data_IF_330993469239
#
_entry.id   IF_330993469239
#
_cell.length_a   1.000
_cell.length_b   1.000
_cell.length_c   1.000
_cell.angle_alpha   90.00
_cell.angle_beta   90.00
_cell.angle_gamma   90.00
#
_symmetry.space_group_name_H-M   'P 1'
#
loop_
_entity.id
_entity.type
_entity.pdbx_description
1 polymer ?
#
# COMPACT_ATOMS: atom_id res chain seq x y z
N UNK A 1 -34.02 20.64 8.37
CA UNK A 1 -33.14 21.16 9.66
C UNK A 1 -32.01 20.15 9.98
N UNK A 2 -31.40 19.99 9.27
CA UNK A 2 -30.11 18.31 9.33
C UNK A 2 -29.08 19.28 10.25
N UNK A 3 -29.58 18.30 11.26
CA UNK A 3 -28.56 17.89 12.70
C UNK A 3 -27.00 17.65 12.15
N UNK A 4 -25.93 18.85 12.06
CA UNK A 4 -24.57 18.40 11.78
C UNK A 4 -24.43 17.35 13.11
N UNK A 5 -24.17 16.24 13.06
CA UNK A 5 -23.96 15.27 14.22
C UNK A 5 -22.51 16.24 14.82
N UNK A 6 -22.19 16.58 16.28
CA UNK A 6 -21.31 17.36 16.96
C UNK A 6 -19.96 16.27 16.05
N UNK A 7 -18.43 16.98 16.08
CA UNK A 7 -16.98 16.41 16.00
C UNK A 7 -17.08 16.22 16.98
N UNK A 8 -17.23 14.33 17.53
CA UNK A 8 -16.81 14.06 18.78
C UNK A 8 -15.63 13.70 18.50
N UNK A 9 -14.65 14.47 19.22
CA UNK A 9 -13.06 15.16 19.50
C UNK A 9 -12.52 13.83 19.50
N UNK A 10 -11.65 13.34 18.13
CA UNK A 10 -11.17 11.91 18.14
C UNK A 10 -10.19 12.63 17.43
N UNK A 11 -8.92 12.18 17.65
CA UNK A 11 -7.58 11.93 17.02
C UNK A 11 -7.42 11.92 15.67
N UNK A 12 -7.06 12.44 14.95
CA UNK A 12 -6.96 12.70 13.38
C UNK A 12 -6.48 10.69 13.02
N UNK A 13 -7.52 10.03 12.04
CA UNK A 13 -7.09 8.66 11.82
C UNK A 13 -8.25 7.58 12.93
N UNK A 14 -8.62 8.55 13.79
CA UNK A 14 -9.34 8.07 15.02
C UNK A 14 -10.87 7.97 14.56
N UNK A 15 -11.23 8.72 14.20
CA UNK A 15 -12.53 8.91 13.52
C UNK A 15 -13.46 8.04 12.38
N UNK A 16 -14.14 7.50 12.57
CA UNK A 16 -15.02 5.99 11.87
C UNK A 16 -15.17 6.74 10.47
N UNK A 17 -14.91 5.84 9.42
CA UNK A 17 -14.73 6.24 8.28
C UNK A 17 -16.22 7.01 7.54
N UNK A 18 -16.44 7.69 6.10
CA UNK A 18 -18.09 8.11 5.94
C UNK A 18 -18.67 7.03 5.77
N UNK A 19 -18.10 6.26 5.01
CA UNK A 19 -18.29 5.00 3.96
C UNK A 19 -18.08 4.65 3.68
N UNK A 20 -18.72 2.78 3.87
CA UNK A 20 -17.86 2.08 3.87
C UNK A 20 -18.71 1.25 2.29
N UNK A 21 -17.18 0.85 2.08
CA UNK A 21 -17.42 -0.18 0.85
C UNK A 21 -18.39 -0.84 0.02
N UNK A 22 -19.16 -1.23 -0.61
CA UNK A 22 -20.84 -2.07 -0.91
C UNK A 22 -20.18 -3.70 -1.03
N UNK A 23 -18.92 -3.93 -2.28
CA UNK A 23 -18.75 -4.76 -2.91
C UNK A 23 -18.15 -5.62 -1.59
N UNK A 24 -18.15 -6.75 -2.06
CA UNK A 24 -17.96 -8.04 -0.26
C UNK A 24 -16.99 -9.00 -1.10
N UNK A 25 -15.71 -8.92 -0.74
CA UNK A 25 -14.96 -10.46 -0.90
C UNK A 25 -14.93 -11.49 0.75
N UNK A 26 -14.81 -12.33 0.31
CA UNK A 26 -14.93 -13.05 1.20
C UNK A 26 -13.20 -13.56 1.59
N UNK A 27 -12.98 -13.75 2.95
CA UNK A 27 -11.31 -13.58 2.90
C UNK A 27 -11.22 -14.83 4.08
N UNK A 28 -10.78 -15.80 3.85
CA UNK A 28 -11.18 -17.19 5.34
C UNK A 28 -12.45 -17.30 5.50
N UNK A 29 -12.62 -16.64 7.13
CA UNK A 29 -13.88 -16.85 7.51
C UNK A 29 -14.58 -15.23 8.34
N UNK A 30 -13.81 -14.61 7.38
CA UNK A 30 -13.97 -12.97 7.29
C UNK A 30 -14.70 -12.40 5.88
N UNK A 31 -15.14 -11.03 5.78
CA UNK A 31 -15.00 -10.68 4.61
C UNK A 31 -14.68 -9.42 4.49
N UNK A 32 -14.13 -8.75 3.65
CA UNK A 32 -13.11 -7.69 2.75
C UNK A 32 -14.05 -6.67 2.37
N UNK A 33 -14.58 -5.24 2.82
CA UNK A 33 -15.46 -4.25 1.63
C UNK A 33 -14.40 -3.91 0.89
N UNK A 34 -15.27 -3.56 -0.24
CA UNK A 34 -13.77 -3.19 -1.60
C UNK A 34 -14.97 -2.86 -2.35
N UNK A 35 -14.46 -1.06 -3.09
CA UNK A 35 -14.97 -0.25 -4.32
C UNK A 35 -14.28 -1.43 -5.50
N UNK A 36 -14.95 -1.21 -7.07
CA UNK A 36 -14.91 -2.17 -7.80
C UNK A 36 -15.59 -1.30 -9.43
N UNK A 37 -15.26 -0.83 -9.91
CA UNK A 37 -15.34 -0.03 -11.35
C UNK A 37 -16.26 -1.32 -12.05
N UNK A 38 -15.92 -2.30 -11.70
CA UNK A 38 -16.88 -3.31 -12.51
C UNK A 38 -17.56 -4.49 -12.12
N UNK A 39 -18.63 -4.95 -11.57
CA UNK A 39 -18.98 -5.74 -11.42
C UNK A 39 -18.39 -7.51 -11.75
N UNK A 40 -17.50 -8.09 -10.54
CA UNK A 40 -16.60 -9.04 -11.38
C UNK A 40 -17.00 -10.36 -10.67
N UNK A 41 -17.95 -10.39 -10.94
CA UNK A 41 -18.76 -11.43 -9.92
C UNK A 41 -19.45 -12.21 -11.71
N UNK A 42 -19.19 -11.43 -12.75
CA UNK A 42 -19.52 -12.10 -13.97
C UNK A 42 -18.50 -11.75 -14.98
N UNK A 43 -18.19 -12.29 -15.90
CA UNK A 43 -16.75 -12.87 -16.76
C UNK A 43 -16.81 -11.09 -17.64
N UNK A 44 -15.46 -10.71 -17.42
CA UNK A 44 -15.07 -9.36 -17.65
C UNK A 44 -13.86 -9.08 -18.74
N UNK A 45 -14.24 -10.11 -20.00
CA UNK A 45 -13.07 -10.43 -21.32
C UNK A 45 -12.86 -8.82 -21.75
N UNK A 46 -13.21 -7.87 -21.35
CA UNK A 46 -12.70 -6.80 -21.77
C UNK A 46 -11.10 -5.98 -20.68
N UNK A 47 -11.46 -6.88 -19.89
CA UNK A 47 -10.29 -6.35 -18.91
C UNK A 47 -8.89 -7.24 -19.17
N UNK A 48 -7.74 -6.24 -19.06
CA UNK A 48 -6.68 -6.33 -19.92
C UNK A 48 -5.38 -6.26 -18.34
N UNK A 49 -6.08 -5.48 -17.64
CA UNK A 49 -5.22 -5.03 -16.61
C UNK A 49 -5.89 -4.68 -15.28
N UNK A 50 -5.83 -5.22 -14.21
CA UNK A 50 -6.24 -4.50 -12.90
C UNK A 50 -5.15 -3.79 -12.01
N UNK A 51 -6.21 -2.88 -11.29
CA UNK A 51 -5.75 -1.77 -10.74
C UNK A 51 -5.85 -1.93 -9.21
N UNK A 52 -5.23 -2.20 -8.34
CA UNK A 52 -5.44 -2.53 -7.08
C UNK A 52 -4.94 -0.89 -6.49
N UNK A 53 -5.83 -0.03 -5.46
CA UNK A 53 -4.96 1.42 -4.91
C UNK A 53 -5.88 0.99 -3.58
N UNK A 54 -4.69 1.23 -2.93
CA UNK A 54 -4.64 1.06 -1.33
C UNK A 54 -5.03 2.48 -0.36
N UNK A 55 -6.02 3.15 0.14
CA UNK A 55 -5.91 3.92 0.72
C UNK A 55 -4.82 4.10 1.50
N UNK A 56 -5.00 5.61 2.36
CA UNK A 56 -4.23 5.78 3.38
C UNK A 56 -4.77 5.73 4.96
N UNK A 57 -3.93 6.37 5.75
CA UNK A 57 -3.86 5.98 7.16
C UNK A 57 -5.42 5.91 7.51
N UNK A 58 -6.51 7.10 6.80
CA UNK A 58 -7.57 7.31 7.21
C UNK A 58 -8.86 6.47 6.89
N UNK A 59 -8.30 5.76 6.15
CA UNK A 59 -9.05 4.44 5.50
C UNK A 59 -10.06 4.84 4.69
N UNK A 60 -10.54 5.72 4.11
CA UNK A 60 -11.38 6.46 3.14
C UNK A 60 -11.05 6.28 1.77
N UNK A 61 -11.26 4.88 1.98
CA UNK A 61 -11.35 3.74 0.42
C UNK A 61 -12.13 4.53 -0.56
N UNK A 62 -13.51 5.66 -0.04
CA UNK A 62 -14.01 6.45 -1.13
C UNK A 62 -13.32 7.70 -1.66
N UNK A 63 -12.69 8.31 -0.86
CA UNK A 63 -11.78 9.19 -1.49
C UNK A 63 -10.62 8.33 -2.63
N UNK A 64 -10.03 7.37 -2.31
CA UNK A 64 -8.92 6.85 -3.03
C UNK A 64 -9.66 5.95 -4.31
N UNK A 65 -10.60 5.49 -4.35
CA UNK A 65 -11.47 5.23 -5.40
C UNK A 65 -11.86 6.43 -6.48
N UNK A 66 -12.25 7.74 -6.03
CA UNK A 66 -12.80 8.53 -6.58
C UNK A 66 -11.47 9.22 -7.11
N UNK A 67 -10.57 9.02 -6.86
CA UNK A 67 -8.70 9.46 -7.12
C UNK A 67 -8.53 8.34 -8.22
N UNK A 68 -8.61 6.76 -8.34
CA UNK A 68 -8.58 6.31 -9.49
C UNK A 68 -9.14 6.15 -10.16
N UNK A 69 -10.18 6.41 -10.14
CA UNK A 69 -11.39 7.17 -10.96
C UNK A 69 -10.89 8.00 -11.82
N UNK A 70 -10.58 9.21 -10.95
CA UNK A 70 -10.23 10.67 -11.85
C UNK A 70 -8.68 10.30 -12.87
N UNK A 71 -7.34 9.11 -12.32
CA UNK A 71 -6.55 9.22 -13.00
C UNK A 71 -6.96 8.30 -13.56
N UNK A 72 -7.88 7.19 -14.11
CA UNK A 72 -7.90 6.26 -15.38
C UNK A 72 -8.65 7.60 -16.23
N UNK A 73 -9.43 8.14 -15.53
CA UNK A 73 -10.31 9.39 -16.60
C UNK A 73 -8.85 9.92 -17.37
N UNK A 74 -8.02 10.79 -16.56
CA UNK A 74 -7.06 11.15 -17.23
C UNK A 74 -5.72 10.63 -18.22
N UNK A 75 -6.05 9.00 -18.02
CA UNK A 75 -5.41 8.81 -18.87
C UNK A 75 -5.69 8.18 -19.74
N UNK A 76 -7.31 8.18 -19.96
CA UNK A 76 -8.06 8.09 -21.06
C UNK A 76 -7.30 6.41 -21.92
N UNK A 77 -7.27 6.33 -23.23
CA UNK A 77 -7.28 5.11 -23.88
C UNK A 77 -6.02 4.53 -23.08
N UNK A 78 -4.48 5.02 -22.54
CA UNK A 78 -4.13 4.12 -21.79
C UNK A 78 -4.42 3.55 -20.44
N UNK A 79 -6.03 3.64 -20.04
CA UNK A 79 -6.31 3.33 -18.54
C UNK A 79 -7.88 2.30 -19.11
N UNK A 80 -7.84 1.81 -20.62
CA UNK A 80 -8.59 1.38 -21.39
C UNK A 80 -8.66 -0.34 -21.09
N UNK A 81 -9.61 -0.95 -20.72
CA UNK A 81 -9.69 -2.36 -19.96
C UNK A 81 -8.59 -2.45 -18.59
N UNK A 82 -8.84 -1.42 -17.81
CA UNK A 82 -8.63 -1.39 -16.74
C UNK A 82 -9.95 -2.03 -15.86
N UNK A 83 -9.47 -2.68 -14.84
CA UNK A 83 -10.67 -2.78 -13.65
C UNK A 83 -9.92 -2.05 -12.09
N UNK A 84 -10.31 -1.19 -11.49
CA UNK A 84 -9.90 -0.38 -10.51
C UNK A 84 -10.85 -0.96 -9.44
N UNK A 85 -9.75 -1.64 -8.47
CA UNK A 85 -10.16 -1.83 -6.99
C UNK A 85 -10.00 -1.43 -5.63
N UNK A 86 -10.05 -1.15 -4.94
CA UNK A 86 -9.84 -0.27 -3.60
C UNK A 86 -10.56 -1.45 -2.96
N UNK A 87 -9.82 -1.69 -2.25
CA UNK A 87 -9.97 -2.42 -0.55
C UNK A 87 -10.18 -1.29 0.08
N UNK A 88 -10.75 -1.80 1.32
CA UNK A 88 -11.01 -1.13 2.93
C UNK A 88 -10.44 -1.95 3.72
N UNK A 89 -9.70 -1.31 4.46
CA UNK A 89 -9.25 -2.29 5.89
C UNK A 89 -9.73 -1.00 6.93
N UNK A 90 -10.77 -2.02 7.75
CA UNK A 90 -11.72 -1.00 9.05
C UNK A 90 -11.03 -1.19 9.97
N UNK A 91 -11.46 0.13 10.88
CA UNK A 91 -10.74 -0.34 12.13
C UNK A 91 -12.13 -0.78 12.91
N UNK A 92 -11.88 -1.64 14.46
CA UNK A 92 -13.03 -1.56 15.19
C UNK A 92 -14.21 -0.48 15.18
N UNK A 93 -13.51 0.86 15.55
CA UNK A 93 -14.40 2.31 15.07
C UNK A 93 -15.01 1.85 14.17
N UNK A 94 -15.38 1.60 12.67
CA UNK A 94 -15.75 1.75 12.37
C UNK A 94 -16.85 0.85 12.18
N UNK A 95 -16.66 -0.58 12.22
CA UNK A 95 -17.46 -1.52 12.42
C UNK A 95 -18.81 -1.49 13.55
N UNK A 96 -17.96 -0.48 14.70
CA UNK A 96 -19.36 -0.36 15.72
C UNK A 96 -20.03 0.68 14.87
N UNK A 97 -19.77 1.70 14.59
CA UNK A 97 -19.53 3.04 14.03
C UNK A 97 -21.22 3.07 12.99
N UNK A 98 -20.94 2.57 12.20
CA UNK A 98 -21.64 1.53 11.07
C UNK A 98 -22.03 0.58 11.32
N UNK A 99 -22.64 -0.23 12.20
CA UNK A 99 -23.01 -1.28 12.68
C UNK A 99 -22.96 -3.00 11.79
N UNK A 100 -21.82 -2.90 11.70
CA UNK A 100 -21.16 -3.86 10.27
C UNK A 100 -21.88 -5.33 11.06
N UNK A 101 -21.85 -5.98 10.27
CA UNK A 101 -22.16 -7.59 10.64
C UNK A 101 -20.76 -8.01 11.24
N UNK A 102 -20.90 -9.09 11.90
CA UNK A 102 -19.72 -9.78 12.66
C UNK A 102 -18.43 -10.33 12.07
N UNK A 103 -18.51 -10.48 10.92
CA UNK A 103 -17.86 -10.79 10.12
C UNK A 103 -16.81 -10.59 9.39
N UNK A 104 -17.40 -9.08 9.30
CA UNK A 104 -16.33 -7.90 8.73
C UNK A 104 -15.25 -7.65 9.36
N UNK A 105 -13.99 -8.29 8.73
CA UNK A 105 -12.51 -8.09 9.00
C UNK A 105 -12.28 -6.61 9.31
N UNK A 106 -11.79 -6.34 10.17
CA UNK A 106 -11.53 -5.47 11.16
C UNK A 106 -9.99 -5.42 11.96
N UNK A 107 -9.03 -4.29 11.48
CA UNK A 107 -7.81 -3.67 12.57
C UNK A 107 -7.79 -3.01 13.18
N UNK A 108 -6.46 -3.04 14.07
CA UNK A 108 -6.55 -1.42 14.36
C UNK A 108 -6.21 -0.72 13.87
N UNK A 109 -5.97 0.64 13.76
CA UNK A 109 -5.78 1.73 13.52
C UNK A 109 -4.87 2.23 12.44
N UNK A 110 -3.89 1.14 12.98
CA UNK A 110 -2.16 0.87 12.02
C UNK A 110 -1.90 -0.25 12.02
N UNK A 111 -2.51 -1.40 12.48
CA UNK A 111 -1.86 -2.50 12.28
C UNK A 111 -2.01 -3.27 10.93
N UNK A 112 -2.96 -2.98 9.73
CA UNK A 112 -3.35 -3.31 8.51
C UNK A 112 -1.97 -2.68 7.61
N UNK A 113 -1.72 -1.86 7.97
CA UNK A 113 -0.41 -1.30 7.31
C UNK A 113 0.78 -2.24 7.41
N UNK A 114 1.24 -2.99 8.39
CA UNK A 114 1.93 -3.56 9.30
C UNK A 114 1.67 -4.78 8.45
N UNK A 115 0.81 -5.82 7.89
CA UNK A 115 0.27 -7.24 7.59
C UNK A 115 0.24 -8.02 8.56
N UNK A 116 -0.26 -7.46 10.03
CA UNK A 116 -0.65 -7.72 11.34
C UNK A 116 -2.03 -8.62 11.04
N UNK A 117 -1.84 -9.42 11.84
CA UNK A 117 -3.38 -9.86 11.94
C UNK A 117 -4.46 -9.12 12.25
N UNK A 118 -5.85 -9.18 11.55
CA UNK A 118 -6.96 -8.54 12.18
C UNK A 118 -7.68 -9.03 13.69
N UNK A 119 -8.44 -7.99 13.96
CA UNK A 119 -8.28 -8.00 15.43
C UNK A 119 -9.83 -8.91 15.50
N UNK A 120 -11.01 -9.03 14.60
CA UNK A 120 -12.06 -9.98 13.97
C UNK A 120 -12.46 -10.30 12.81
N UNK A 121 -12.86 -11.05 12.42
CA UNK A 121 -13.32 -12.50 13.01
C UNK A 121 -12.77 -13.40 13.55
N UNK A 122 -11.17 -13.20 12.77
CA UNK A 122 -10.45 -13.75 12.90
C UNK A 122 -9.21 -13.36 12.51
N UNK A 123 -7.78 -14.12 13.29
CA UNK A 123 -6.37 -13.16 12.84
C UNK A 123 -6.26 -13.26 11.49
N UNK A 124 -6.70 -13.07 10.15
CA UNK A 124 -6.17 -12.65 8.88
C UNK A 124 -5.32 -11.61 8.78
N UNK A 125 -4.55 -11.97 7.88
CA UNK A 125 -3.68 -10.99 7.73
C UNK A 125 -4.47 -9.55 6.85
N UNK A 126 -4.01 -8.31 6.87
CA UNK A 126 -3.95 -7.38 5.79
C UNK A 126 -3.51 -7.65 4.42
N UNK A 127 -2.38 -8.68 4.41
CA UNK A 127 -1.34 -9.33 3.28
C UNK A 127 -2.66 -10.55 2.74
N UNK A 128 -3.04 -11.27 3.88
CA UNK A 128 -3.98 -12.14 3.26
C UNK A 128 -5.04 -12.08 2.66
N UNK A 129 -5.10 -11.00 3.19
CA UNK A 129 -7.00 -10.16 1.85
C UNK A 129 -6.46 -9.53 0.37
N UNK A 130 -5.22 -9.12 0.83
CA UNK A 130 -4.49 -8.78 -0.51
C UNK A 130 -4.14 -10.12 -1.79
N UNK A 131 -3.91 -10.60 -0.28
CA UNK A 131 -3.79 -12.37 -1.48
C UNK A 131 -4.80 -12.82 -2.02
N UNK A 132 -6.16 -12.54 -1.17
CA UNK A 132 -7.48 -13.49 -1.93
C UNK A 132 -8.03 -12.47 -3.29
N UNK A 133 -7.39 -11.23 -2.88
CA UNK A 133 -7.85 -10.35 -4.24
C UNK A 133 -7.02 -10.73 -5.66
N UNK A 134 -6.13 -11.29 -5.39
CA UNK A 134 -5.26 -11.35 -6.35
C UNK A 134 -5.32 -13.05 -6.79
N UNK A 135 -5.93 -14.12 -6.10
CA UNK A 135 -6.55 -15.16 -6.25
C UNK A 135 -7.87 -14.93 -7.03
N UNK A 136 -8.26 -14.04 -6.94
CA UNK A 136 -9.68 -13.80 -7.32
C UNK A 136 -9.27 -13.48 -9.07
N UNK A 137 -8.19 -12.82 -9.14
CA UNK A 137 -7.67 -12.10 -10.51
C UNK A 137 -7.07 -13.25 -11.49
N UNK A 138 -6.81 -14.30 -10.68
CA UNK A 138 -6.38 -15.68 -11.36
C UNK A 138 -7.59 -16.31 -12.21
N UNK A 139 -8.28 -16.74 -11.89
CA UNK A 139 -9.60 -17.16 -12.26
C UNK A 139 -9.83 -16.54 -14.03
N UNK A 140 -9.12 -17.31 -14.74
CA UNK A 140 -9.25 -17.35 -16.02
C UNK A 140 -10.92 -17.19 -16.48
N UNK A 141 -11.79 -17.54 -16.12
CA UNK A 141 -12.95 -17.53 -16.76
C UNK A 141 -14.33 -16.42 -16.28
N UNK A 142 -13.13 -15.91 -15.19
CA UNK A 142 -13.37 -14.25 -14.92
C UNK A 142 -13.04 -13.70 -15.64
N UNK A 143 -11.79 -13.58 -15.70
CA UNK A 143 -10.56 -12.35 -16.32
C UNK A 143 -9.85 -13.22 -17.81
N UNK A 144 -10.62 -13.80 -18.93
CA UNK A 144 -9.53 -14.44 -19.78
C UNK A 144 -8.41 -13.26 -20.40
N UNK A 145 -8.68 -12.50 -20.25
CA UNK A 145 -7.67 -11.48 -20.88
C UNK A 145 -7.11 -10.00 -20.36
N UNK A 146 -6.65 -10.56 -18.89
CA UNK A 146 -5.68 -10.19 -18.04
C UNK A 146 -4.36 -10.50 -17.99
N UNK A 147 -3.93 -9.66 -18.25
CA UNK A 147 -2.35 -9.55 -18.68
C UNK A 147 -1.72 -8.97 -17.00
N UNK A 148 -1.67 -8.07 -16.73
CA UNK A 148 -0.99 -7.35 -15.57
C UNK A 148 -1.90 -7.37 -14.24
N UNK A 149 -1.17 -7.25 -13.31
CA UNK A 149 -1.81 -6.46 -11.83
C UNK A 149 -0.96 -4.92 -11.56
N UNK A 150 -1.35 -3.98 -11.08
CA UNK A 150 -1.24 -3.03 -10.14
C UNK A 150 -1.22 -2.97 -8.87
N UNK A 151 -0.43 -3.46 -7.95
CA UNK A 151 -0.69 -2.76 -6.58
C UNK A 151 0.22 -1.53 -6.00
N UNK A 152 -1.19 -0.72 -6.16
CA UNK A 152 -0.42 0.94 -5.47
C UNK A 152 -1.19 1.24 -4.31
N UNK A 153 -0.55 2.02 -3.68
CA UNK A 153 -0.78 3.06 -2.60
C UNK A 153 -0.01 4.27 -2.51
N UNK A 154 -1.07 5.05 -1.76
CA UNK A 154 -0.50 6.05 -0.86
C UNK A 154 -0.17 6.20 0.40
N UNK A 155 0.79 7.35 0.53
CA UNK A 155 0.51 7.51 2.29
C UNK A 155 0.54 6.13 2.73
N UNK A 156 -0.48 5.85 4.32
CA UNK A 156 -0.53 4.35 4.57
C UNK A 156 -0.43 3.23 3.64
N UNK A 157 -1.39 3.51 2.52
CA UNK A 157 -1.51 2.29 1.30
C UNK A 157 -0.09 2.01 0.43
N UNK A 158 0.95 3.37 0.85
CA UNK A 158 1.94 3.58 0.08
C UNK A 158 2.80 2.56 0.89
N UNK A 159 2.98 2.05 2.25
CA UNK A 159 3.37 1.43 3.56
C UNK A 159 2.98 0.07 3.32
N UNK A 160 1.98 0.09 2.61
CA UNK A 160 1.69 -1.43 2.52
C UNK A 160 1.36 -1.73 0.99
N UNK A 161 1.80 -0.90 0.11
CA UNK A 161 1.96 -1.56 -1.05
C UNK A 161 3.65 -2.08 -1.53
N UNK A 162 4.36 -0.99 -0.49
CA UNK A 162 5.62 -1.79 -0.13
C UNK A 162 6.16 -2.37 0.46
N UNK A 163 5.34 -3.04 1.67
CA UNK A 163 5.66 -3.78 2.61
C UNK A 163 5.06 -5.47 2.13
N UNK A 164 3.88 -5.56 1.11
CA UNK A 164 3.56 -6.34 0.31
C UNK A 164 4.42 -6.54 -0.36
N UNK A 165 4.86 -6.11 -1.04
CA UNK A 165 5.91 -6.21 -2.07
C UNK A 165 7.61 -6.78 -1.50
N UNK A 166 7.60 -6.29 0.02
CA UNK A 166 8.46 -7.61 0.47
C UNK A 166 7.87 -8.72 0.53
N UNK A 167 6.68 -8.73 1.70
CA UNK A 167 6.62 -10.26 1.92
C UNK A 167 5.34 -10.76 1.28
N UNK A 168 4.32 -10.03 0.34
CA UNK A 168 3.31 -10.77 -0.46
C UNK A 168 3.63 -11.91 -1.34
N UNK A 169 2.68 -12.67 -1.21
CA UNK A 169 2.61 -14.25 -1.77
C UNK A 169 1.91 -14.15 -3.07
N UNK A 170 0.97 -13.35 -3.29
CA UNK A 170 0.30 -13.49 -4.93
C UNK A 170 0.79 -12.80 -5.30
N UNK A 171 1.66 -11.69 -5.75
CA UNK A 171 2.59 -11.59 -6.82
C UNK A 171 3.25 -12.35 -7.47
N UNK A 172 3.82 -13.47 -6.74
CA UNK A 172 4.91 -14.57 -7.19
C UNK A 172 3.99 -15.27 -7.87
N UNK A 173 2.67 -15.99 -7.18
CA UNK A 173 1.51 -16.79 -7.62
C UNK A 173 1.11 -16.37 -8.91
N UNK A 174 1.10 -14.53 -9.12
CA UNK A 174 0.38 -14.19 -10.70
C UNK A 174 1.61 -14.74 -11.62
N UNK A 175 2.88 -14.35 -11.29
CA UNK A 175 3.82 -13.98 -12.55
C UNK A 175 3.67 -15.78 -12.95
N UNK A 176 3.97 -16.66 -11.92
CA UNK A 176 3.62 -18.53 -12.08
C UNK A 176 2.46 -18.78 -13.28
N UNK A 177 1.49 -17.88 -12.94
CA UNK A 177 0.42 -18.22 -14.11
C UNK A 177 0.72 -17.27 -15.53
N UNK A 178 1.70 -15.92 -15.56
CA UNK A 178 2.10 -15.66 -16.40
C UNK A 178 1.44 -14.14 -16.40
N UNK A 179 0.77 -13.79 -15.45
CA UNK A 179 0.24 -12.47 -14.96
C UNK A 179 1.75 -11.40 -14.41
N UNK A 180 1.43 -10.41 -15.54
CA UNK A 180 2.81 -9.45 -14.61
C UNK A 180 2.42 -8.49 -13.45
N UNK A 181 3.10 -8.52 -12.48
CA UNK A 181 2.85 -7.50 -11.19
C UNK A 181 3.96 -6.30 -11.24
N UNK A 182 3.15 -5.49 -10.81
CA UNK A 182 3.67 -3.93 -10.66
C UNK A 182 3.65 -3.39 -9.14
N UNK A 183 4.25 -3.14 -8.27
CA UNK A 183 4.04 -2.43 -7.57
C UNK A 183 4.08 -0.64 -7.42
N UNK A 184 3.40 0.13 -6.80
CA UNK A 184 3.49 1.69 -6.98
C UNK A 184 3.62 2.23 -5.47
N UNK A 185 4.35 3.00 -5.28
CA UNK A 185 4.99 3.04 -3.69
C UNK A 185 4.90 4.82 -3.48
N UNK A 186 4.09 5.44 -3.39
CA UNK A 186 3.60 6.84 -3.62
C UNK A 186 3.66 7.55 -1.78
N UNK A 187 4.64 8.31 -1.54
CA UNK A 187 4.92 9.22 -0.41
C UNK A 187 4.38 8.17 1.23
N UNK A 188 4.83 6.86 1.53
CA UNK A 188 5.23 6.36 2.49
C UNK A 188 6.11 6.98 3.33
N UNK A 189 5.75 6.85 4.65
CA UNK A 189 6.02 7.65 6.29
C UNK A 189 7.48 6.72 6.40
N UNK A 190 7.71 5.34 6.32
CA UNK A 190 8.97 4.47 6.30
C UNK A 190 8.91 3.54 5.55
N UNK A 191 10.24 2.90 5.37
CA UNK A 191 11.04 1.90 4.72
C UNK A 191 10.84 0.81 5.55
N UNK A 192 10.92 -0.84 4.82
CA UNK A 192 11.52 -1.81 5.36
C UNK A 192 13.53 -1.54 4.64
N UNK A 193 14.42 -1.77 5.92
CA UNK A 193 15.54 -1.84 5.47
C UNK A 193 15.79 -3.01 5.68
N UNK A 194 16.47 -4.09 5.07
CA UNK A 194 17.23 -5.25 4.60
C UNK A 194 18.42 -5.60 5.66
N UNK A 195 18.74 -4.57 6.29
CA UNK A 195 19.89 -4.49 7.52
C UNK A 195 20.00 -3.49 8.39
N UNK A 196 20.40 -3.29 9.18
CA UNK A 196 20.91 -2.38 10.50
C UNK A 196 21.45 -1.22 9.99
N UNK A 197 21.72 -0.74 8.67
CA UNK A 197 22.44 0.30 8.12
C UNK A 197 21.28 1.41 7.93
N UNK A 198 21.49 2.73 8.31
CA UNK A 198 20.63 4.28 7.91
C UNK A 198 21.72 5.03 7.32
N UNK A 199 20.52 5.75 6.69
CA UNK A 199 21.44 6.94 5.76
C UNK A 199 22.05 7.70 7.22
N UNK A 200 23.14 8.56 6.83
CA UNK A 200 24.13 9.42 7.44
C UNK A 200 23.65 10.91 6.53
N UNK A 201 24.33 11.82 7.65
CA UNK A 201 24.45 13.15 7.19
C UNK A 201 24.98 13.64 5.89
N UNK A 202 26.03 13.33 5.53
CA UNK A 202 27.02 12.94 4.80
C UNK A 202 26.54 12.18 3.28
N UNK A 203 25.12 11.47 3.59
CA UNK A 203 24.58 10.79 2.46
C UNK A 203 25.04 9.40 1.83
N UNK A 204 26.52 8.75 3.09
CA UNK A 204 26.33 7.43 2.97
C UNK A 204 25.43 6.51 4.23
N UNK A 205 25.69 5.34 4.31
CA UNK A 205 24.88 4.60 5.14
C UNK A 205 26.05 4.14 6.08
N UNK A 206 25.47 3.64 7.46
CA UNK A 206 26.38 3.42 8.62
C UNK A 206 25.33 2.56 9.34
N UNK A 207 25.90 1.50 10.24
CA UNK A 207 25.22 0.94 11.29
C UNK A 207 24.08 2.10 12.23
N UNK A 208 23.03 1.82 12.41
CA UNK A 208 22.66 2.70 13.13
C UNK A 208 23.16 2.31 14.40
N UNK A 209 23.20 3.05 15.39
CA UNK A 209 23.30 2.87 16.73
C UNK A 209 21.90 3.07 17.45
N UNK A 210 21.41 1.05 17.87
CA UNK A 210 20.39 1.02 18.69
C UNK A 210 20.18 1.56 20.04
N UNK A 211 21.17 1.65 20.72
CA UNK A 211 20.87 2.76 21.86
C UNK A 211 20.03 3.92 21.82
N UNK A 212 19.79 4.36 20.87
CA UNK A 212 19.07 5.65 20.20
C UNK A 212 17.85 5.44 20.09
N UNK A 213 17.66 4.16 19.31
CA UNK A 213 16.38 3.96 19.53
C UNK A 213 16.34 2.12 19.06
N UNK A 214 16.00 1.99 20.38
CA UNK A 214 15.73 0.24 20.31
C UNK A 214 15.37 -0.78 19.00
N UNK A 215 13.80 0.18 19.02
CA UNK A 215 13.08 -0.54 17.55
C UNK A 215 13.20 -0.03 16.42
N UNK A 216 14.50 0.40 16.02
CA UNK A 216 14.87 1.18 14.59
C UNK A 216 14.58 0.26 13.46
N UNK A 217 14.84 -1.11 13.94
CA UNK A 217 15.06 -2.15 12.75
C UNK A 217 13.84 -3.32 13.08
N UNK A 218 12.60 -3.15 13.81
CA UNK A 218 11.90 -4.19 13.97
C UNK A 218 11.05 -3.57 12.69
N UNK A 219 10.08 -5.04 12.32
CA UNK A 219 8.94 -4.55 11.73
C UNK A 219 8.30 -3.47 12.02
N UNK A 220 7.90 -2.72 11.36
CA UNK A 220 7.71 -2.19 9.87
C UNK A 220 8.89 -1.37 9.25
N UNK A 221 9.89 -0.85 9.86
CA UNK A 221 10.96 -0.58 9.70
C UNK A 221 12.35 -1.42 9.24
N UNK A 222 12.26 -2.70 9.46
CA UNK A 222 13.74 -3.47 9.71
C UNK A 222 12.65 -4.97 9.62
N UNK A 223 13.85 -5.79 9.58
CA UNK A 223 13.40 -7.17 9.55
C UNK A 223 12.72 -8.13 11.18
N UNK A 224 13.40 -7.45 11.85
CA UNK A 224 12.81 -8.21 13.68
C UNK A 224 11.44 -8.20 13.82
N UNK A 225 11.18 -9.33 13.67
CA UNK A 225 9.78 -9.44 14.48
C UNK A 225 9.15 -9.51 12.79
N UNK A 226 9.09 -9.85 12.42
CA UNK A 226 7.54 -10.54 10.98
C UNK A 226 7.00 -10.54 11.55
N UNK A 227 5.60 -10.04 10.84
CA UNK A 227 4.14 -10.28 11.50
C UNK A 227 3.77 -12.05 10.86
N UNK A 228 3.30 -12.36 11.35
CA UNK A 228 2.48 -14.03 11.72
C UNK A 228 2.36 -14.33 10.21
N UNK A 229 2.02 -13.45 9.29
CA UNK A 229 2.09 -13.79 7.35
C UNK A 229 3.42 -14.40 7.04
N UNK A 230 4.48 -13.76 7.65
CA UNK A 230 5.94 -13.74 6.98
C UNK A 230 5.91 -15.58 6.80
N UNK A 231 4.70 -16.45 8.09
CA UNK A 231 5.44 -17.58 8.52
C UNK A 231 7.07 -18.25 9.13
N UNK A 232 7.13 -18.84 8.26
CA UNK A 232 8.87 -19.66 8.24
C UNK A 232 10.14 -18.82 7.23
N UNK A 233 8.94 -17.32 6.64
CA UNK A 233 10.16 -16.71 5.57
C UNK A 233 11.28 -16.59 6.53
N UNK A 234 12.84 -16.92 5.92
CA UNK A 234 14.04 -16.07 6.60
C UNK A 234 14.25 -14.75 6.16
N UNK A 235 14.49 -13.62 6.98
CA UNK A 235 14.71 -12.29 6.96
C UNK A 235 15.74 -12.01 5.49
N UNK A 236 16.74 -12.69 6.04
CA UNK A 236 17.26 -12.62 4.81
C UNK A 236 17.52 -13.28 3.35
N UNK A 237 16.32 -13.96 3.59
CA UNK A 237 15.58 -14.66 2.02
C UNK A 237 15.08 -13.65 1.38
N UNK A 238 14.48 -12.07 1.92
CA UNK A 238 13.25 -11.78 1.53
C UNK A 238 14.34 -10.69 0.47
N UNK A 239 15.15 -10.46 0.27
CA UNK A 239 16.04 -9.00 -0.48
C UNK A 239 15.58 -9.26 -1.49
N UNK A 240 16.33 -10.17 -2.00
CA UNK A 240 16.62 -10.90 -3.54
C UNK A 240 15.46 -10.89 -4.10
N UNK A 241 14.88 -11.22 -3.81
CA UNK A 241 13.23 -11.79 -4.29
C UNK A 241 12.54 -10.56 -4.39
N UNK A 242 12.36 -9.38 -3.36
CA UNK A 242 12.31 -8.27 -3.25
C UNK A 242 12.58 -7.28 -4.49
N UNK A 243 14.00 -7.09 -4.41
CA UNK A 243 14.67 -6.53 -5.76
C UNK A 243 14.74 -7.15 -7.16
N UNK A 244 14.05 -8.10 -7.10
CA UNK A 244 14.18 -8.58 -8.57
C UNK A 244 12.51 -8.24 -9.05
N UNK A 245 11.37 -7.42 -8.08
CA UNK A 245 10.16 -7.20 -8.39
C UNK A 245 10.18 -5.98 -9.22
N UNK A 246 8.79 -5.86 -9.60
CA UNK A 246 8.76 -4.41 -10.22
C UNK A 246 7.95 -3.58 -9.51
N UNK A 247 9.10 -2.42 -9.32
CA UNK A 247 8.59 -1.33 -8.06
C UNK A 247 8.73 0.11 -8.37
N UNK A 248 8.01 0.87 -8.88
CA UNK A 248 8.03 2.25 -9.08
C UNK A 248 7.59 2.99 -7.45
N UNK A 249 8.47 4.26 -7.02
CA UNK A 249 8.49 4.76 -6.28
C UNK A 249 8.33 6.05 -6.25
N UNK A 250 6.85 6.55 -5.79
CA UNK A 250 6.42 7.96 -6.35
C UNK A 250 6.65 8.99 -5.48
N UNK A 251 7.50 10.23 -5.55
CA UNK A 251 7.36 11.04 -4.42
C UNK A 251 6.89 12.24 -4.94
N UNK A 252 6.68 13.02 -3.96
CA UNK A 252 5.70 14.79 -4.43
C UNK A 252 7.11 15.31 -3.94
N UNK A 253 7.72 16.32 -4.97
CA UNK A 253 8.26 17.11 -4.33
C UNK A 253 8.08 18.16 -3.42
N UNK A 254 6.75 18.62 -3.08
CA UNK A 254 6.94 19.01 -1.79
C UNK A 254 6.16 18.66 -0.98
N UNK A 255 6.52 17.10 -0.26
CA UNK A 255 6.00 16.40 0.54
C UNK A 255 7.54 16.51 1.70
N UNK A 256 7.61 17.95 1.94
CA UNK A 256 8.92 18.03 2.84
C UNK A 256 8.54 18.38 4.58
N UNK A 257 7.07 18.06 4.69
CA UNK A 257 7.14 18.87 6.09
C UNK A 257 7.29 17.97 7.07
N UNK A 258 8.15 18.13 7.96
CA UNK A 258 8.49 17.51 8.99
C UNK A 258 7.39 17.09 10.19
N UNK A 259 6.65 18.38 10.35
CA UNK A 259 5.67 18.63 11.02
C UNK A 259 4.17 17.88 11.27
N UNK A 260 4.19 17.69 9.57
CA UNK A 260 2.76 17.16 9.07
C UNK A 260 2.14 15.88 9.91
N UNK A 261 0.54 16.15 10.13
CA UNK A 261 0.31 15.17 11.45
C UNK A 261 -0.05 13.51 11.13
N UNK A 262 0.53 13.48 10.00
CA UNK A 262 0.30 11.84 9.15
C UNK A 262 1.42 11.42 9.42
N UNK A 263 2.81 11.93 9.36
CA UNK A 263 3.99 11.92 9.42
C UNK A 263 4.23 10.66 10.70
N UNK A 264 4.90 9.98 10.51
CA UNK A 264 5.52 8.73 11.36
C UNK A 264 6.54 9.21 12.16
N UNK A 265 6.69 9.73 13.35
CA UNK A 265 7.66 10.54 13.70
C UNK A 265 8.23 9.51 15.18
N UNK A 266 8.47 8.66 14.94
CA UNK A 266 8.93 7.85 15.65
C UNK A 266 10.34 7.58 15.24
N UNK A 267 11.12 7.29 16.55
CA UNK A 267 12.30 7.41 16.38
C UNK A 267 13.27 6.55 14.97
N UNK A 268 12.34 5.14 14.66
CA UNK A 268 12.56 4.60 13.98
C UNK A 268 12.73 4.98 12.33
N UNK A 269 11.17 5.63 12.12
CA UNK A 269 10.83 6.22 10.86
C UNK A 269 12.09 7.53 10.88
N UNK A 270 11.98 8.13 11.79
CA UNK A 270 13.28 9.41 11.69
C UNK A 270 14.44 9.00 11.69
N UNK A 271 14.86 8.07 12.13
CA UNK A 271 16.52 7.24 11.11
C UNK A 271 16.30 6.83 10.29
N UNK A 272 15.42 7.02 9.21
CA UNK A 272 15.43 7.04 7.70
C UNK A 272 15.50 8.26 7.18
N UNK A 273 15.35 9.50 7.74
CA UNK A 273 15.26 11.30 7.35
C UNK A 273 14.62 12.01 7.67
N UNK A 274 14.22 13.17 7.87
CA UNK A 274 13.63 13.90 8.08
C UNK A 274 11.88 14.15 7.55
N UNK A 275 11.25 13.76 6.88
CA UNK A 275 10.46 13.69 6.16
C UNK A 275 10.22 12.82 4.68
N UNK A 276 8.73 12.61 4.37
CA UNK A 276 8.74 11.72 3.58
C UNK A 276 9.77 11.30 2.13
N UNK A 277 9.82 12.64 1.56
CA UNK A 277 10.62 12.90 0.26
C UNK A 277 12.88 12.27 0.51
N UNK A 278 12.48 12.61 1.75
CA UNK A 278 14.16 12.61 1.99
C UNK A 278 14.32 10.94 2.23
N UNK A 279 13.19 10.65 3.35
CA UNK A 279 13.27 8.82 3.19
C UNK A 279 12.77 8.14 2.26
N UNK A 280 12.66 8.45 1.18
CA UNK A 280 12.49 7.78 0.07
C UNK A 280 13.27 8.22 -0.67
N UNK A 281 14.16 8.98 -1.08
CA UNK A 281 15.61 9.04 -1.46
C UNK A 281 16.36 8.62 -1.30
N UNK A 282 16.47 8.76 -0.02
CA UNK A 282 17.62 7.73 0.87
C UNK A 282 17.38 5.98 1.15
N UNK A 283 16.08 5.26 0.80
CA UNK A 283 15.85 4.47 0.76
C UNK A 283 16.34 3.78 -0.50
N UNK A 284 16.17 4.56 -1.67
CA UNK A 284 16.18 4.09 -2.86
C UNK A 284 17.80 4.11 -3.25
N UNK A 285 18.35 5.01 -2.40
CA UNK A 285 20.02 5.18 -2.88
C UNK A 285 20.72 3.86 -2.10
N UNK A 286 19.79 3.68 -0.95
CA UNK A 286 20.50 2.16 -0.60
C UNK A 286 20.15 0.83 -0.97
N UNK A 287 18.78 0.91 -1.66
CA UNK A 287 18.78 -0.06 -2.67
C UNK A 287 19.53 0.27 -3.46
N UNK A 288 20.34 1.01 -4.23
CA UNK A 288 20.92 1.28 -5.18
C UNK A 288 22.38 1.02 -5.27
N UNK A 289 22.83 1.18 -3.70
CA UNK A 289 24.19 0.88 -3.68
C UNK A 289 24.25 -1.05 -3.48
N UNK A 290 23.45 -1.91 -2.99
CA UNK A 290 23.66 -2.81 -2.34
C UNK A 290 22.74 -3.97 -4.05
N UNK A 291 22.18 -2.90 -4.84
CA UNK A 291 22.07 -3.79 -5.97
C UNK A 291 22.16 -3.01 -7.63
N UNK A 292 23.22 -2.55 -7.75
CA UNK A 292 23.91 -1.91 -8.76
C UNK A 292 22.59 -2.04 -10.08
N UNK A 293 22.59 -3.49 -10.37
CA UNK A 293 20.97 -3.85 -11.49
C UNK A 293 19.61 -3.78 -11.12
N UNK A 294 19.69 -2.79 -9.62
CA UNK A 294 18.19 -2.65 -9.48
C UNK A 294 17.38 -2.30 -10.18
N UNK A 295 16.15 -2.84 -11.06
CA UNK A 295 15.32 -2.78 -11.75
C UNK A 295 14.21 -1.65 -11.46
N UNK A 296 14.25 -1.45 -10.04
CA UNK A 296 13.13 -0.17 -9.74
C UNK A 296 13.32 0.86 -9.85
N UNK A 297 11.95 1.68 -9.97
CA UNK A 297 11.97 3.10 -11.00
C UNK A 297 11.65 3.79 -9.62
N UNK A 298 12.46 5.16 -9.86
CA UNK A 298 12.12 6.25 -8.49
C UNK A 298 11.46 7.48 -9.58
N UNK A 299 10.62 8.44 -9.34
CA UNK A 299 10.57 9.73 -9.61
C UNK A 299 9.82 10.28 -8.18
N UNK A 300 10.51 11.65 -8.65
CA UNK A 300 10.20 12.95 -7.43
C UNK A 300 9.43 13.87 -8.67
N UNK A 301 7.79 13.89 -8.18
CA UNK A 301 6.43 14.59 -8.76
C UNK A 301 6.76 16.26 -8.44
N UNK A 302 7.44 17.11 -9.47
CA UNK A 302 7.46 18.88 -9.03
C UNK A 302 5.61 19.00 -8.20
N UNK A 303 5.94 20.36 -7.51
CA UNK A 303 4.62 20.62 -6.96
C UNK A 303 3.42 19.95 -6.54
N UNK A 304 4.03 18.58 -5.90
CA UNK A 304 2.57 17.58 -5.20
C UNK A 304 3.39 17.56 -4.05
N UNK A 305 2.25 17.58 -2.88
CA UNK A 305 2.57 17.63 -1.60
C UNK A 305 2.04 15.76 -1.21
N UNK A 306 1.52 15.83 0.15
CA UNK A 306 1.20 14.97 0.80
C UNK A 306 -0.06 14.68 -0.16
N UNK A 307 -0.61 14.78 -1.33
CA UNK A 307 -2.15 14.34 -2.17
C UNK A 307 -2.23 13.74 -3.25
N UNK A 308 -2.58 11.98 -2.45
CA UNK A 308 -2.79 10.97 -3.31
C UNK A 308 -3.89 11.35 -4.61
N UNK A 309 -4.32 11.58 -4.88
CA UNK A 309 -4.96 12.53 -5.68
C UNK A 309 -4.16 13.19 -6.78
N UNK A 310 -3.78 14.18 -6.77
CA UNK A 310 -2.62 14.85 -7.24
C UNK A 310 -1.68 13.77 -7.78
N UNK A 311 -0.70 12.79 -6.87
CA UNK A 311 0.22 12.11 -7.19
C UNK A 311 -0.24 11.36 -8.70
N UNK A 312 -1.38 10.54 -8.06
CA UNK A 312 -1.79 9.35 -9.07
C UNK A 312 -2.19 10.28 -10.50
N UNK A 313 -2.72 11.61 -10.41
CA UNK A 313 -2.98 12.24 -11.86
C UNK A 313 -1.57 12.84 -12.54
N UNK A 314 -0.63 12.73 -12.05
CA UNK A 314 1.21 13.32 -12.70
C UNK A 314 1.20 12.33 -13.16
N UNK A 315 1.74 12.92 -14.54
CA UNK A 315 2.21 12.25 -15.82
C UNK A 315 3.17 10.81 -15.24
N UNK A 316 4.02 10.89 -14.04
CA UNK A 316 4.72 9.59 -13.15
C UNK A 316 3.61 8.84 -13.08
N UNK A 317 2.67 8.70 -12.73
CA UNK A 317 1.79 8.44 -11.13
C UNK A 317 0.56 7.74 -12.50
N UNK A 318 0.32 8.64 -13.76
CA UNK A 318 -0.46 7.88 -14.91
C UNK A 318 0.42 6.45 -15.56
N UNK A 319 1.32 7.15 -15.58
CA UNK A 319 2.65 5.94 -16.37
C UNK A 319 2.54 4.95 -15.37
N UNK A 320 2.70 4.96 -13.85
CA UNK A 320 3.16 3.68 -13.17
C UNK A 320 2.02 3.31 -12.82
N UNK A 321 0.62 3.81 -13.29
CA UNK A 321 -0.81 2.67 -13.48
C UNK A 321 -1.28 2.01 -14.38
N UNK A 322 -0.70 2.57 -15.50
CA UNK A 322 -1.80 2.45 -16.52
C UNK A 322 -0.46 2.64 -17.83
N UNK A 323 0.47 2.77 -18.14
CA UNK A 323 1.27 2.26 -18.76
C UNK A 323 1.79 0.80 -19.56
N UNK A 324 2.22 0.22 -20.39
CA UNK A 324 2.50 -1.20 -20.38
C UNK A 324 3.98 -0.95 -20.19
N UNK A 325 3.58 -2.62 -19.19
CA UNK A 325 5.14 -3.09 -18.91
C UNK A 325 6.36 -2.86 -19.38
#
# INVERSE_FOLDING_TARGET
MMLVAADEGYAPGESPVRVIADARLPVGTGVLPLYLSQDWDVPLPAVTRAVIVLHGRRRDADTYYAAAQNAADAAGSAARGSLLIVPQFLAGVDVRHHRLPPDMLHWTLESWMGGEPAEAPAPISSFDALDAILARLMDRAGFPNLRSVVVAGHSGGGQVAHRYAVLGRGGDRLQAVGLAVRYVVANPSSYVYFNPERPTLDGGFARFPAARCPGFDAWKYGMNGLPPYAGAAAPAALEAPFAGRQVVYLWGGGDTDRDQPALDRSCAAAAQGPHRLARGQAYFAYLKARHPDLAHRAAVVPGVGHDGGAMFRSAPGLAALFDKN
#
